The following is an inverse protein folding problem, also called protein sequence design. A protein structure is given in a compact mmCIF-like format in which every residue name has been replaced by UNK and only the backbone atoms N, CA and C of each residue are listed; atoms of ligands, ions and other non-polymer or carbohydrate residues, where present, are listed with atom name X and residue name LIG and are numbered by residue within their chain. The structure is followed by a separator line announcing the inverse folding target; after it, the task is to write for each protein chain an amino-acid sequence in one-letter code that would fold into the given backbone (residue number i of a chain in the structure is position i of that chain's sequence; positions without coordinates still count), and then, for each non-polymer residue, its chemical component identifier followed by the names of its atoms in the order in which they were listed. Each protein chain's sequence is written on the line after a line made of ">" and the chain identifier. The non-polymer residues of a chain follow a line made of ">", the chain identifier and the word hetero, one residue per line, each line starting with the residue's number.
data_IF_055971195359
#
_entry.id   IF_055971195359
#
_cell.length_a   1.000
_cell.length_b   1.000
_cell.length_c   1.000
_cell.angle_alpha   90.00
_cell.angle_beta   90.00
_cell.angle_gamma   90.00
#
_symmetry.space_group_name_H-M   'P 1'
#
loop_
_entity.id
_entity.type
_entity.pdbx_description
1 polymer ?
#
# COMPACT_ATOMS: atom_id res chain seq x y z
N UNK A 1 -3.37 29.38 -0.52
CA UNK A 1 -4.19 28.13 -1.29
C UNK A 1 -3.92 27.16 -0.53
N UNK A 2 -4.87 25.75 -0.41
CA UNK A 2 -4.23 25.16 0.54
C UNK A 2 -4.73 24.04 -1.19
N UNK A 3 -4.10 22.96 -1.93
CA UNK A 3 -4.03 22.16 -2.86
C UNK A 3 -4.13 20.65 -1.98
N UNK A 4 -5.65 20.32 -2.44
CA UNK A 4 -5.95 18.95 -2.27
C UNK A 4 -5.86 18.10 -3.24
N UNK A 5 -4.55 17.13 -3.46
CA UNK A 5 -4.90 16.11 -4.09
C UNK A 5 -5.41 14.91 -3.26
N UNK A 6 -6.42 14.49 -4.27
CA UNK A 6 -6.97 13.35 -4.70
C UNK A 6 -6.82 12.63 -5.55
N UNK A 7 -6.34 11.38 -5.26
CA UNK A 7 -5.83 10.58 -6.10
C UNK A 7 -6.94 9.14 -6.74
N UNK A 8 -7.72 8.99 -7.52
CA UNK A 8 -8.82 7.99 -7.96
C UNK A 8 -7.85 7.45 -8.83
N UNK A 9 -7.45 5.89 -8.37
CA UNK A 9 -7.45 4.72 -9.26
C UNK A 9 -8.59 4.03 -9.64
N UNK A 10 -8.89 4.18 -11.01
CA UNK A 10 -10.38 3.35 -11.42
C UNK A 10 -9.25 2.28 -12.38
N UNK A 11 -9.52 1.11 -12.03
CA UNK A 11 -8.42 0.08 -12.56
C UNK A 11 -9.79 -0.56 -13.75
N UNK A 12 -9.21 -1.06 -14.79
CA UNK A 12 -9.82 -1.30 -16.03
C UNK A 12 -11.58 -1.76 -16.31
N UNK A 13 -11.50 -2.48 -15.06
CA UNK A 13 -12.80 -3.43 -15.03
C UNK A 13 -13.95 -2.08 -13.94
N UNK A 14 -13.40 -0.90 -13.62
CA UNK A 14 -14.56 -0.13 -12.86
C UNK A 14 -14.25 -0.44 -11.59
N UNK A 15 -13.24 -0.97 -11.16
CA UNK A 15 -12.91 -1.37 -9.98
C UNK A 15 -12.00 -0.52 -8.99
N UNK A 16 -12.21 0.28 -7.89
CA UNK A 16 -11.14 0.41 -7.11
C UNK A 16 -10.16 -0.61 -6.70
N UNK A 17 -9.00 -0.57 -7.10
CA UNK A 17 -8.08 -1.00 -6.25
C UNK A 17 -7.95 -1.23 -4.81
N UNK A 18 -8.27 -2.37 -4.55
CA UNK A 18 -8.10 -2.34 -2.98
C UNK A 18 -6.71 -1.92 -2.21
N UNK A 19 -5.26 -1.53 -2.68
CA UNK A 19 -4.81 -0.66 -2.28
C UNK A 19 -4.03 -0.86 -3.55
N UNK A 20 -3.56 0.58 -3.90
CA UNK A 20 -2.33 1.04 -4.34
C UNK A 20 -1.46 0.94 -4.36
N UNK A 21 -0.33 0.69 -3.29
CA UNK A 21 0.73 0.24 -3.11
C UNK A 21 0.53 -1.79 -2.88
N UNK A 22 1.90 -0.95 -4.08
CA UNK A 22 2.23 -2.83 -4.72
C UNK A 22 1.36 -3.19 -5.99
N UNK A 23 0.13 -2.56 -6.36
CA UNK A 23 -0.68 -3.01 -7.38
C UNK A 23 0.04 -2.48 -8.82
N UNK A 24 0.03 -3.58 -9.28
CA UNK A 24 0.77 -3.46 -11.09
C UNK A 24 -0.45 -2.90 -11.93
N UNK A 25 -1.48 -2.04 -11.57
CA UNK A 25 -2.38 -1.63 -12.69
C UNK A 25 -2.28 -0.20 -12.07
N UNK A 26 -1.79 0.40 -11.33
CA UNK A 26 -1.38 1.82 -11.15
C UNK A 26 -1.34 2.47 -11.90
N UNK A 27 -2.06 3.22 -12.48
CA UNK A 27 -2.20 4.49 -12.92
C UNK A 27 -1.32 5.71 -12.68
N UNK A 28 -1.28 5.86 -11.37
CA UNK A 28 -1.09 7.26 -10.77
C UNK A 28 0.27 6.94 -9.57
N UNK A 29 0.86 8.28 -9.39
CA UNK A 29 1.97 8.36 -8.49
C UNK A 29 2.02 9.64 -7.62
N UNK A 30 2.71 9.63 -6.69
CA UNK A 30 2.80 11.01 -6.11
C UNK A 30 4.71 11.52 -6.14
N UNK A 31 5.11 12.11 -6.62
CA UNK A 31 6.27 13.23 -6.34
C UNK A 31 6.90 13.81 -5.26
N UNK A 32 7.73 13.95 -4.72
CA UNK A 32 7.71 14.86 -3.10
C UNK A 32 8.89 15.50 -3.93
N UNK A 33 8.84 16.88 -3.36
CA UNK A 33 10.54 17.85 -3.29
C UNK A 33 11.73 17.34 -3.32
N UNK A 34 11.32 16.30 -2.63
CA UNK A 34 12.91 15.61 -2.13
C UNK A 34 13.06 14.70 -3.34
N UNK A 35 12.50 14.37 -4.21
CA UNK A 35 12.28 13.43 -5.71
C UNK A 35 12.16 11.87 -4.79
N UNK A 36 11.39 12.12 -3.96
CA UNK A 36 10.80 10.59 -3.33
C UNK A 36 9.42 10.52 -4.16
N UNK A 37 8.97 8.92 -4.91
CA UNK A 37 8.04 8.97 -5.91
C UNK A 37 7.25 7.74 -5.26
N UNK A 38 5.89 7.56 -4.68
CA UNK A 38 5.45 6.72 -4.07
C UNK A 38 3.80 6.82 -4.73
N UNK A 39 3.48 5.35 -4.62
CA UNK A 39 1.70 5.35 -5.00
C UNK A 39 0.91 5.89 -3.84
N UNK A 40 1.16 6.02 -2.97
CA UNK A 40 -0.03 6.74 -1.84
C UNK A 40 0.75 7.50 -1.11
N UNK A 41 0.06 8.24 -0.26
CA UNK A 41 0.67 9.59 1.04
C UNK A 41 1.05 8.85 1.61
N UNK A 42 0.32 7.62 2.24
CA UNK A 42 0.70 6.81 3.35
C UNK A 42 2.30 6.41 3.01
N UNK A 43 2.17 6.09 1.91
CA UNK A 43 3.57 5.14 1.34
C UNK A 43 4.97 5.84 1.69
N UNK A 44 5.00 7.31 2.13
CA UNK A 44 6.10 8.04 2.04
C UNK A 44 6.49 7.38 3.72
N UNK A 45 5.65 6.95 4.61
CA UNK A 45 6.32 6.31 5.79
C UNK A 45 7.32 4.57 5.51
N UNK A 46 7.24 4.22 4.61
CA UNK A 46 7.51 3.33 4.11
C UNK A 46 9.33 3.45 4.18
N UNK A 47 10.27 2.64 4.34
CA UNK A 47 11.36 2.48 3.76
C UNK A 47 11.37 2.75 2.32
N UNK A 48 12.91 3.71 2.26
CA UNK A 48 12.55 4.31 0.93
C UNK A 48 13.80 3.41 -0.48
N UNK A 49 13.28 3.02 -1.21
CA UNK A 49 13.84 2.24 -2.26
C UNK A 49 13.68 3.26 -3.92
N UNK A 50 13.23 4.26 -3.79
CA UNK A 50 12.51 4.81 -5.09
C UNK A 50 12.79 6.36 -5.26
N UNK A 51 13.05 6.78 -5.96
CA UNK A 51 14.30 8.70 -6.36
C UNK A 51 13.93 8.53 -7.76
N UNK A 52 13.26 9.26 -7.88
CA UNK A 52 13.25 10.13 -9.33
C UNK A 52 14.57 10.85 -9.49
N UNK A 53 15.48 11.38 -8.56
CA UNK A 53 16.67 12.12 -8.79
C UNK A 53 18.18 10.98 -8.72
N UNK A 54 17.67 9.27 -9.13
CA UNK A 54 18.51 8.59 -8.83
C UNK A 54 18.03 7.44 -10.18
N UNK A 55 17.00 7.46 -10.28
CA UNK A 55 16.73 6.66 -11.44
C UNK A 55 15.85 7.26 -12.91
N UNK A 56 15.77 8.36 -12.45
CA UNK A 56 14.49 9.14 -13.78
C UNK A 56 13.26 9.08 -13.42
N UNK A 57 12.43 9.85 -14.42
CA UNK A 57 11.40 9.99 -13.99
C UNK A 57 10.40 8.55 -14.62
N UNK A 58 11.29 7.39 -15.67
CA UNK A 58 10.70 6.46 -16.39
C UNK A 58 11.23 5.24 -15.42
N UNK A 59 12.12 5.63 -14.98
CA UNK A 59 12.97 4.59 -14.21
C UNK A 59 12.13 4.45 -12.78
N UNK A 60 12.02 5.41 -12.16
CA UNK A 60 11.49 5.51 -10.95
C UNK A 60 9.87 4.97 -10.83
N UNK A 61 9.25 5.11 -12.02
CA UNK A 61 8.18 4.43 -12.28
C UNK A 61 7.87 2.59 -12.45
N UNK A 62 9.22 2.38 -13.33
CA UNK A 62 8.88 1.13 -13.93
C UNK A 62 9.29 0.40 -12.12
N UNK A 63 10.02 1.29 -11.14
CA UNK A 63 10.43 0.19 -10.16
C UNK A 63 9.17 0.85 -9.01
N UNK A 64 8.23 1.02 -9.07
CA UNK A 64 7.28 1.31 -8.50
C UNK A 64 6.61 -0.61 -7.69
N UNK A 65 6.83 -1.27 -8.86
CA UNK A 65 6.81 -3.18 -7.84
C UNK A 65 6.84 -3.08 -7.00
N UNK A 66 8.57 -2.56 -6.86
CA UNK A 66 9.04 -2.99 -4.96
C UNK A 66 8.15 -2.90 -4.07
N UNK A 67 7.23 -2.48 -4.33
CA UNK A 67 5.96 -2.70 -2.92
C UNK A 67 4.68 -3.73 -3.71
N UNK A 68 5.40 -4.67 -4.78
CA UNK A 68 4.17 -5.77 -4.59
C UNK A 68 4.35 -6.43 -3.35
N UNK A 69 5.44 -6.52 -2.72
CA UNK A 69 5.32 -7.11 -1.38
C UNK A 69 4.22 -6.90 -0.21
N UNK A 70 3.37 -6.10 -0.38
CA UNK A 70 2.71 -5.45 0.36
C UNK A 70 1.33 -6.03 -0.30
N UNK A 71 1.15 -6.57 -1.06
CA UNK A 71 -0.23 -7.45 -1.51
C UNK A 71 0.23 -9.05 -1.24
N UNK A 72 1.04 -9.66 -0.60
CA UNK A 72 1.03 -10.91 -0.28
C UNK A 72 0.04 -11.23 1.15
N UNK A 73 -0.81 -11.88 1.09
CA UNK A 73 -1.79 -12.17 1.86
C UNK A 73 -1.08 -13.29 3.39
N UNK A 74 0.11 -14.00 2.80
CA UNK A 74 0.79 -15.08 3.39
C UNK A 74 2.19 -14.32 4.32
N UNK A 75 2.19 -12.71 4.40
CA UNK A 75 3.26 -11.99 5.00
C UNK A 75 2.32 -11.44 5.81
N UNK A 76 1.10 -11.61 6.00
CA UNK A 76 0.25 -10.54 7.13
C UNK A 76 0.80 -11.28 8.71
N UNK A 77 0.35 -10.34 9.40
CA UNK A 77 0.94 -10.92 11.03
C UNK A 77 -0.72 -10.46 11.47
N UNK A 78 -0.52 -10.44 13.36
CA UNK A 78 -1.48 -10.52 13.98
C UNK A 78 -3.04 -10.91 13.36
N UNK A 79 -4.23 -10.12 13.55
CA UNK A 79 -5.52 -10.57 13.13
C UNK A 79 -5.46 -10.74 11.92
N UNK A 80 -4.86 -10.09 10.97
CA UNK A 80 -4.49 -10.27 9.86
C UNK A 80 -4.18 -11.53 9.12
N UNK A 81 -3.29 -12.09 9.59
CA UNK A 81 -2.78 -13.26 9.62
C UNK A 81 -4.06 -15.09 9.66
N UNK A 82 -4.69 -14.70 10.32
CA UNK A 82 -5.78 -15.64 11.19
C UNK A 82 -7.07 -15.07 10.22
N UNK A 83 -7.23 -14.40 9.34
CA UNK A 83 -8.58 -13.33 8.76
C UNK A 83 -8.93 -14.18 7.88
N UNK A 84 -9.93 -14.55 7.62
CA UNK A 84 -10.91 -14.94 6.48
C UNK A 84 -10.89 -14.42 5.26
N UNK A 85 -10.88 -13.43 5.74
CA UNK A 85 -11.00 -12.20 4.40
C UNK A 85 -9.49 -11.59 3.94
N UNK A 86 -8.29 -12.02 4.55
CA UNK A 86 -7.09 -11.94 4.43
C UNK A 86 -7.10 -11.62 2.39
N UNK A 87 -7.15 -12.74 1.55
CA UNK A 87 -7.06 -12.66 0.25
C UNK A 87 -8.13 -11.32 -0.57
N UNK A 88 -8.75 -10.82 0.33
CA UNK A 88 -9.51 -9.98 0.03
C UNK A 88 -9.60 -8.54 0.00
N UNK A 89 -8.85 -8.14 1.56
CA UNK A 89 -9.09 -6.77 1.72
C UNK A 89 -7.29 -6.72 1.53
N UNK A 90 -6.51 -8.05 1.64
CA UNK A 90 -4.66 -8.01 1.98
C UNK A 90 -4.63 -7.42 3.28
N UNK A 91 -5.35 -7.39 4.44
CA UNK A 91 -4.86 -6.64 5.59
C UNK A 91 -4.85 -4.96 5.42
N UNK A 92 -6.15 -4.71 4.91
CA UNK A 92 -6.25 -2.97 4.81
C UNK A 92 -5.45 -1.90 4.15
N UNK A 93 -4.41 -1.20 5.00
CA UNK A 93 -3.22 -0.15 4.86
C UNK A 93 -2.07 -0.43 5.66
N UNK A 94 -1.12 -1.17 4.71
CA UNK A 94 0.23 -1.33 5.90
C UNK A 94 0.70 -0.20 5.60
N UNK A 95 1.04 0.70 5.24
CA UNK A 95 1.49 2.35 5.30
C UNK A 95 0.91 3.03 6.67
N UNK A 96 -0.28 2.85 7.15
CA UNK A 96 -1.02 3.30 8.14
C UNK A 96 -0.30 2.28 9.40
N UNK A 97 -0.79 0.68 9.27
CA UNK A 97 0.16 -0.09 10.61
C UNK A 97 1.73 0.12 10.31
N UNK A 98 2.37 0.80 9.52
CA UNK A 98 3.67 1.21 9.79
C UNK A 98 3.85 2.26 10.39
N UNK A 99 3.38 3.53 10.18
CA UNK A 99 3.27 5.10 10.63
C UNK A 99 2.49 4.85 12.03
N UNK A 100 2.22 3.89 12.44
CA UNK A 100 1.41 3.96 13.67
C UNK A 100 2.69 2.98 14.25
N UNK A 101 3.81 2.44 14.41
CA UNK A 101 4.86 1.70 15.34
C UNK A 101 4.89 -0.28 15.05
N UNK A 102 3.63 -0.37 14.33
CA UNK A 102 3.15 -1.62 14.21
C UNK A 102 3.94 -2.52 13.41
N UNK A 103 4.78 -2.19 12.46
CA UNK A 103 5.33 -2.90 11.52
C UNK A 103 4.64 -3.39 10.33
N UNK A 104 5.54 -3.78 9.07
CA UNK A 104 5.27 -3.43 7.93
C UNK A 104 4.34 -4.48 7.96
N UNK A 105 4.21 -5.54 8.49
CA UNK A 105 3.51 -6.70 8.26
C UNK A 105 1.74 -6.72 8.83
N UNK A 106 1.77 -5.84 10.05
CA UNK A 106 0.64 -5.57 11.15
C UNK A 106 -0.14 -5.45 10.29
N UNK A 107 -1.47 -5.69 10.80
CA UNK A 107 -3.06 -4.91 10.95
C UNK A 107 -2.74 -4.07 10.67
N UNK A 108 -3.95 -3.85 10.10
CA UNK A 108 -4.53 -1.93 9.70
C UNK A 108 -5.33 -2.03 11.14
N UNK A 109 -4.42 -0.66 11.73
CA UNK A 109 -5.60 0.09 12.55
C UNK A 109 -6.66 0.35 13.08
N UNK A 110 -7.18 0.86 11.78
CA UNK A 110 -8.65 1.40 11.79
C UNK A 110 -9.30 0.07 11.17
N UNK A 111 -9.21 -1.06 11.02
CA UNK A 111 -10.13 -2.19 10.56
C UNK A 111 -11.01 -2.25 11.21
N UNK A 112 -12.00 -2.35 11.88
CA UNK A 112 -13.32 -2.86 12.90
C UNK A 112 -13.42 -4.59 12.66
N UNK A 113 -13.04 -5.31 11.86
CA UNK A 113 -13.11 -6.63 11.83
C UNK A 113 -12.50 -7.34 13.09
N UNK A 114 -13.26 -7.44 13.10
CA UNK A 114 -12.67 -9.32 14.21
C UNK A 114 -12.69 -10.78 13.90
N UNK A 115 -11.55 -11.10 13.46
CA UNK A 115 -11.45 -12.91 12.38
C UNK A 115 -12.42 -13.94 13.40
N UNK A 116 -13.03 -14.58 13.15
CA UNK A 116 -13.54 -16.04 13.21
C UNK A 116 -12.31 -16.70 13.57
N UNK A 117 -11.83 -16.99 14.95
CA UNK A 117 -11.18 -18.28 14.94
C UNK A 117 -11.51 -19.47 14.08
N UNK A 118 -10.85 -20.09 13.23
CA UNK A 118 -11.14 -21.34 12.73
C UNK A 118 -10.38 -22.12 13.46
N UNK A 119 -11.28 -22.79 14.34
CA UNK A 119 -10.94 -24.42 14.90
C UNK A 119 -10.63 -24.46 13.80
N UNK A 120 -8.81 -25.26 14.11
CA UNK A 120 -8.08 -26.26 13.07
C UNK A 120 -8.51 -27.86 13.77
#
# INVERSE_FOLDING_TARGET
>A
TRFYSFTLALQKEGRSSTCSLGDPDISSCQIRYNGQMVQCSYAMALPKPNNIFEHGLVGAWQRLPIFKKFLDPERLEGKCGACERKKVCKGGCRALAYLQGRGEWAEDPICPHTPVLQEV
#
